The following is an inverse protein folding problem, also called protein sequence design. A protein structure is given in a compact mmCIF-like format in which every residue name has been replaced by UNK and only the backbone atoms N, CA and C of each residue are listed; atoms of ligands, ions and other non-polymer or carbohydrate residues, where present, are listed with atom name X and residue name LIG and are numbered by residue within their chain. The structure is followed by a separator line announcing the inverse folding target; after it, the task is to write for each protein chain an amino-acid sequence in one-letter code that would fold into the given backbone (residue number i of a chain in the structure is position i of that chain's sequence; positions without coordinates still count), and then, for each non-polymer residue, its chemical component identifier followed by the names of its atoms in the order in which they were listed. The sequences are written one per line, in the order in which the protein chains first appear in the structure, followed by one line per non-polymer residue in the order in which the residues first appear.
data_IF_746430021053
#
_entry.id   IF_746430021053
#
_cell.length_a   1.000
_cell.length_b   1.000
_cell.length_c   1.000
_cell.angle_alpha   90.00
_cell.angle_beta   90.00
_cell.angle_gamma   90.00
#
_symmetry.space_group_name_H-M   'P 1'
#
loop_
_entity.id
_entity.type
_entity.pdbx_description
1 polymer ?
#
# COMPACT_ATOMS: atom_id res chain seq x y z
N UNK A 1 -2.86 14.24 -5.82
CA UNK A 1 -4.09 13.32 -5.42
C UNK A 1 -4.95 13.27 -6.47
N UNK A 2 -5.56 14.18 -7.51
CA UNK A 2 -6.62 14.93 -8.01
C UNK A 2 -6.35 14.08 -9.56
N UNK A 3 -4.99 14.18 -10.02
CA UNK A 3 -4.30 13.34 -11.19
C UNK A 3 -4.82 11.89 -10.96
N UNK A 4 -4.39 11.25 -9.47
CA UNK A 4 -4.11 9.55 -9.24
C UNK A 4 -5.98 9.41 -9.12
N UNK A 5 -6.44 10.28 -8.49
CA UNK A 5 -7.85 9.76 -8.40
C UNK A 5 -8.52 9.49 -9.43
N UNK A 6 -8.81 10.62 -10.11
CA UNK A 6 -8.91 10.29 -11.90
C UNK A 6 -8.52 9.31 -12.47
N UNK A 7 -7.17 8.24 -12.73
CA UNK A 7 -7.29 7.11 -13.45
C UNK A 7 -8.16 6.22 -12.65
N UNK A 8 -9.04 6.02 -11.23
CA UNK A 8 -9.32 5.09 -10.95
C UNK A 8 -11.03 4.92 -11.07
N UNK A 9 -11.29 3.98 -11.38
CA UNK A 9 -12.69 3.61 -11.66
C UNK A 9 -13.87 3.82 -10.98
N UNK A 10 -14.70 4.26 -10.74
CA UNK A 10 -15.79 4.47 -9.74
C UNK A 10 -16.20 3.73 -9.28
N UNK A 11 -16.19 2.42 -9.57
CA UNK A 11 -15.94 0.97 -8.71
C UNK A 11 -14.63 0.50 -8.30
N UNK A 12 -14.09 1.59 -8.25
CA UNK A 12 -12.79 1.42 -7.88
C UNK A 12 -12.68 0.28 -6.69
N UNK A 13 -11.95 -0.55 -6.28
CA UNK A 13 -11.98 -0.92 -4.92
C UNK A 13 -10.17 -0.71 -4.22
N UNK A 14 -9.83 -1.07 -3.14
CA UNK A 14 -8.11 -1.11 -2.69
C UNK A 14 -8.60 -2.34 -1.35
N UNK A 15 -7.21 -3.24 -1.64
CA UNK A 15 -7.21 -3.88 -0.46
C UNK A 15 -5.88 -4.22 0.53
N UNK A 16 -5.24 -4.32 1.37
CA UNK A 16 -3.88 -3.88 1.62
C UNK A 16 -3.92 -5.44 1.95
N UNK A 17 -3.09 -6.29 1.46
CA UNK A 17 -3.01 -7.94 1.47
C UNK A 17 -1.46 -8.10 2.35
N UNK A 18 -2.79 -9.43 3.15
CA UNK A 18 -1.57 -9.98 4.39
C UNK A 18 -2.20 -10.58 5.72
N UNK A 19 -1.54 -10.81 6.89
CA UNK A 19 -1.93 -10.80 8.11
C UNK A 19 -1.39 -9.29 9.06
N UNK A 20 -1.21 -8.28 8.91
CA UNK A 20 -0.59 -7.47 9.15
C UNK A 20 -2.13 -7.26 10.27
N UNK A 21 -1.68 -6.50 11.02
CA UNK A 21 -3.55 -5.51 12.03
C UNK A 21 -4.47 -5.11 11.20
N UNK A 22 -3.66 -3.91 9.56
CA UNK A 22 -4.36 -2.82 9.06
C UNK A 22 -4.21 -4.05 7.47
N UNK A 23 -4.43 -5.23 7.73
CA UNK A 23 -5.02 -6.05 6.55
C UNK A 23 -6.01 -6.46 6.13
N UNK A 24 -6.73 -6.55 4.62
CA UNK A 24 -7.62 -7.56 4.19
C UNK A 24 -9.08 -6.58 4.65
N UNK A 25 -8.71 -5.16 4.89
CA UNK A 25 -9.93 -4.32 4.88
C UNK A 25 -10.07 -4.11 2.68
N UNK A 26 -11.19 -3.99 2.86
CA UNK A 26 -11.65 -3.38 1.33
C UNK A 26 -12.03 -2.23 1.55
N UNK A 27 -11.40 -0.93 0.68
CA UNK A 27 -12.28 0.18 0.03
C UNK A 27 -12.80 0.60 -0.77
N UNK A 28 -13.35 1.25 -0.84
CA UNK A 28 -13.87 1.82 -2.23
C UNK A 28 -13.44 3.20 -2.61
N UNK A 29 -13.22 3.43 -3.28
CA UNK A 29 -12.43 4.67 -4.43
C UNK A 29 -12.44 5.93 -2.95
N UNK A 30 -13.82 6.38 -2.57
CA UNK A 30 -13.46 7.28 -1.62
C UNK A 30 -12.92 6.97 -0.22
N UNK A 31 -13.21 6.09 0.23
CA UNK A 31 -12.63 5.40 1.57
C UNK A 31 -10.77 5.14 1.26
N UNK A 32 -10.40 4.76 0.08
CA UNK A 32 -9.04 4.41 -0.30
C UNK A 32 -8.37 6.15 0.26
N UNK A 33 -8.79 7.34 -0.15
CA UNK A 33 -8.30 8.01 0.38
C UNK A 33 -8.70 8.83 1.59
N UNK A 34 -9.82 8.72 1.99
CA UNK A 34 -10.55 9.34 3.62
C UNK A 34 -9.89 8.41 4.30
N UNK A 35 -9.78 7.09 3.86
CA UNK A 35 -9.50 6.20 5.47
C UNK A 35 -8.62 5.89 5.30
N UNK A 36 -7.83 5.39 4.32
CA UNK A 36 -6.51 4.12 4.18
C UNK A 36 -5.28 5.38 4.47
N UNK A 37 -6.06 6.33 2.74
CA UNK A 37 -4.42 7.26 2.90
C UNK A 37 -4.58 8.02 4.03
N UNK A 38 -5.40 8.76 4.31
CA UNK A 38 -5.78 10.01 5.29
C UNK A 38 -5.46 9.45 6.46
N UNK A 39 -6.32 8.64 7.03
CA UNK A 39 -6.14 7.76 8.50
C UNK A 39 -5.46 7.19 8.78
N UNK A 40 -5.20 6.25 8.25
CA UNK A 40 -4.40 4.92 8.40
C UNK A 40 -2.61 5.46 8.05
N UNK A 41 -2.46 5.35 6.96
CA UNK A 41 -1.12 5.51 6.13
C UNK A 41 -0.22 6.85 6.76
N UNK A 42 -1.01 8.18 6.43
CA UNK A 42 -0.61 9.49 6.49
C UNK A 42 0.14 9.49 8.29
N UNK A 43 -0.78 9.02 9.50
CA UNK A 43 -0.31 9.04 10.47
C UNK A 43 0.87 8.55 11.13
N UNK A 44 0.73 6.79 10.34
CA UNK A 44 2.32 6.26 10.30
C UNK A 44 3.53 6.72 9.92
N UNK A 45 3.18 6.86 8.76
CA UNK A 45 4.75 8.07 7.83
C UNK A 45 4.32 9.31 7.72
N UNK A 46 4.22 9.99 9.11
CA UNK A 46 3.95 11.47 8.88
C UNK A 46 4.77 12.42 8.12
N UNK A 47 6.09 12.09 7.51
CA UNK A 47 6.83 12.49 6.72
C UNK A 47 6.94 12.58 5.54
N UNK A 48 5.56 11.17 5.29
CA UNK A 48 5.93 10.55 4.05
C UNK A 48 6.53 9.68 3.21
N UNK A 49 6.76 9.43 2.31
CA UNK A 49 8.07 8.38 1.71
C UNK A 49 9.23 9.23 1.39
N UNK A 50 10.08 9.06 1.52
CA UNK A 50 11.22 9.69 1.01
C UNK A 50 11.93 9.59 -0.42
N UNK A 51 11.51 8.09 -0.67
CA UNK A 51 11.69 7.35 -1.61
C UNK A 51 11.00 6.21 -2.40
N UNK A 52 10.22 6.29 -3.35
CA UNK A 52 9.22 5.20 -3.96
C UNK A 52 10.28 4.83 -5.18
N UNK A 53 10.13 3.93 -6.20
CA UNK A 53 11.04 3.42 -6.77
C UNK A 53 10.39 1.84 -7.50
N UNK A 54 9.72 2.22 -8.87
CA UNK A 54 9.06 0.82 -9.97
C UNK A 54 10.63 -0.38 -10.12
N UNK A 55 10.87 -1.25 -9.40
CA UNK A 55 11.97 -1.89 -10.05
C UNK A 55 11.76 -2.57 -10.94
N UNK A 56 10.59 -3.39 -11.18
CA UNK A 56 10.18 -4.40 -12.12
C UNK A 56 8.41 -3.88 -12.34
N UNK A 57 8.35 -4.36 -13.72
CA UNK A 57 6.51 -4.70 -13.81
C UNK A 57 6.79 -5.95 -14.88
N UNK A 58 5.10 -6.43 -14.29
CA UNK A 58 4.89 -7.69 -15.75
C UNK A 58 3.05 -7.44 -16.01
N UNK A 59 3.15 -7.66 -16.93
CA UNK A 59 1.73 -7.79 -16.96
C UNK A 59 0.93 -7.44 -18.48
N UNK A 60 -0.82 -7.22 -18.64
CA UNK A 60 -1.02 -6.71 -19.96
C UNK A 60 -2.09 -5.75 -19.64
N UNK A 61 -3.06 -5.94 -21.18
CA UNK A 61 -4.13 -4.58 -21.32
C UNK A 61 -4.87 -4.66 -19.68
N UNK A 62 -5.02 -6.01 -18.53
CA UNK A 62 -6.01 -6.04 -17.92
C UNK A 62 -5.38 -6.15 -16.77
N UNK A 63 -4.53 -6.25 -16.31
CA UNK A 63 -3.60 -6.57 -15.20
C UNK A 63 -2.18 -6.04 -14.98
N UNK A 64 -1.62 -5.54 -14.45
CA UNK A 64 -0.52 -5.39 -14.00
C UNK A 64 0.52 -5.61 -12.63
N UNK A 65 1.23 -6.21 -12.54
CA UNK A 65 2.16 -6.49 -11.09
C UNK A 65 3.48 -5.68 -11.28
N UNK A 66 3.26 -4.20 -10.52
CA UNK A 66 4.68 -3.42 -10.30
C UNK A 66 5.26 -3.85 -8.75
N UNK A 67 6.61 -4.20 -9.16
CA UNK A 67 7.68 -4.45 -8.04
C UNK A 67 8.28 -2.87 -7.89
N UNK A 68 8.01 -2.81 -6.16
CA UNK A 68 8.08 -1.08 -5.92
C UNK A 68 9.50 -1.15 -4.56
N UNK A 69 10.06 -0.29 -4.29
CA UNK A 69 10.74 -0.51 -3.16
C UNK A 69 10.48 0.83 -2.72
N UNK A 70 10.13 1.16 -1.17
CA UNK A 70 10.03 2.40 -0.33
C UNK A 70 10.92 2.95 0.47
N UNK A 71 11.19 3.84 0.75
CA UNK A 71 11.50 4.28 2.30
C UNK A 71 10.49 5.30 2.68
N UNK A 72 10.80 5.16 3.98
CA UNK A 72 9.88 6.25 4.96
C UNK A 72 10.24 6.04 6.23
N UNK A 73 10.10 7.03 6.87
CA UNK A 73 10.37 7.22 8.94
C UNK A 73 9.02 7.15 8.83
N UNK A 74 8.67 5.45 9.30
CA UNK A 74 7.58 5.18 10.39
C UNK A 74 7.85 5.85 11.62
N UNK A 75 6.64 5.44 12.49
CA UNK A 75 6.47 5.76 13.63
C UNK A 75 7.20 5.24 14.79
N UNK A 76 7.59 4.57 14.49
CA UNK A 76 8.15 3.27 14.98
C UNK A 76 9.83 2.79 14.85
N UNK A 77 10.33 3.64 13.76
CA UNK A 77 11.48 3.09 13.27
C UNK A 77 11.47 3.58 11.72
N UNK A 78 12.55 3.25 10.82
CA UNK A 78 12.87 3.33 9.40
C UNK A 78 11.75 2.20 8.58
N UNK A 79 10.68 2.62 7.70
CA UNK A 79 9.25 1.82 6.79
C UNK A 79 10.40 1.56 5.68
N UNK A 80 11.37 1.04 5.56
CA UNK A 80 12.34 0.76 4.12
C UNK A 80 11.38 -0.82 3.81
N UNK A 81 10.42 -0.86 3.28
CA UNK A 81 9.32 -2.07 2.60
C UNK A 81 9.53 -1.90 0.87
N UNK A 82 9.17 -3.54 0.63
CA UNK A 82 9.07 -3.92 -0.58
C UNK A 82 7.95 -4.21 -0.92
N UNK A 83 7.20 -3.89 -1.57
CA UNK A 83 6.06 -4.37 -2.21
C UNK A 83 6.11 -4.83 -3.97
N UNK A 84 4.83 -5.43 -4.00
CA UNK A 84 4.07 -5.67 -5.39
C UNK A 84 2.64 -5.19 -5.27
N UNK A 85 2.50 -4.36 -6.37
CA UNK A 85 1.01 -4.05 -6.38
C UNK A 85 0.75 -4.39 -7.39
N UNK A 86 -0.70 -4.65 -7.31
CA UNK A 86 -1.39 -5.38 -8.68
C UNK A 86 -2.46 -4.25 -8.94
N UNK A 87 -2.38 -4.37 -10.27
CA UNK A 87 -3.73 -3.44 -10.87
C UNK A 87 -4.36 -3.93 -11.65
N UNK A 88 -5.84 -3.97 -11.76
CA UNK A 88 -6.67 -4.68 -12.85
C UNK A 88 -7.19 -3.52 -13.25
N UNK A 89 -7.80 -3.32 -14.31
CA UNK A 89 -8.12 -2.20 -15.46
C UNK A 89 -9.68 -2.43 -15.89
N UNK A 90 -10.65 -1.81 -16.09
CA UNK A 90 -11.47 -1.85 -16.36
C UNK A 90 -12.18 -0.39 -17.26
N UNK A 91 -12.10 -0.43 -18.67
CA UNK A 91 -12.56 0.75 -19.12
C UNK A 91 -11.65 2.00 -19.35
N UNK A 92 -10.51 1.66 -19.26
CA UNK A 92 -9.04 2.35 -19.23
C UNK A 92 -9.18 2.73 -18.28
N UNK A 93 -9.59 2.50 -16.98
CA UNK A 93 -9.33 2.80 -15.24
C UNK A 93 -9.30 1.89 -14.83
N UNK A 94 -8.50 2.49 -13.48
CA UNK A 94 -8.07 1.37 -12.54
C UNK A 94 -8.84 0.95 -12.14
N UNK A 95 -9.24 -0.29 -12.05
CA UNK A 95 -10.96 -0.81 -10.89
C UNK A 95 -10.37 -1.96 -9.71
N UNK A 96 -9.56 -2.28 -9.43
CA UNK A 96 -8.65 -3.11 -8.65
C UNK A 96 -7.47 -2.84 -7.69
N UNK A 97 -6.78 -2.35 -6.86
CA UNK A 97 -5.65 -2.55 -6.55
C UNK A 97 -5.31 -3.50 -4.99
N UNK A 98 -4.67 -4.18 -5.41
CA UNK A 98 -3.91 -4.86 -4.11
C UNK A 98 -2.61 -4.37 -3.85
N UNK A 99 -2.11 -4.48 -2.56
CA UNK A 99 -1.04 -4.09 -2.18
C UNK A 99 -0.23 -5.35 -1.28
N UNK A 100 0.78 -5.71 -1.73
CA UNK A 100 1.13 -6.51 -1.04
C UNK A 100 3.27 -6.12 -0.33
N UNK A 101 3.17 -6.98 0.57
CA UNK A 101 4.18 -6.37 1.40
C UNK A 101 4.80 -6.78 2.41
N UNK A 102 5.76 -6.31 3.21
CA UNK A 102 6.22 -7.34 4.62
C UNK A 102 5.31 -6.91 5.87
N UNK A 103 4.71 -8.01 6.17
CA UNK A 103 4.03 -7.26 7.43
C UNK A 103 4.90 -7.47 8.20
N UNK A 104 6.14 -8.10 8.83
CA UNK A 104 6.67 -7.91 9.25
C UNK A 104 7.05 -6.38 9.65
N UNK A 105 7.79 -5.58 8.81
CA UNK A 105 7.70 -4.25 8.48
C UNK A 105 6.93 -3.31 9.14
N UNK A 106 5.68 -3.71 8.25
CA UNK A 106 4.23 -3.07 8.80
C UNK A 106 4.56 -3.03 10.58
N UNK A 107 3.94 -4.22 11.12
CA UNK A 107 4.20 -4.66 12.88
C UNK A 107 4.85 -3.94 13.50
N UNK A 108 6.40 -3.59 13.19
CA UNK A 108 7.87 -3.68 13.69
C UNK A 108 7.57 -2.05 13.89
N UNK A 109 7.60 -1.49 12.58
CA UNK A 109 7.99 -0.11 12.39
C UNK A 109 6.86 0.94 11.82
N UNK A 110 5.53 0.40 11.91
CA UNK A 110 4.31 1.39 11.89
C UNK A 110 3.52 1.16 13.16
N UNK A 111 3.49 -0.21 14.53
CA UNK A 111 3.55 -0.41 15.09
C UNK A 111 4.29 -0.42 16.31
N UNK A 112 3.80 -0.93 17.21
CA UNK A 112 4.44 -1.16 18.24
C UNK A 112 5.38 -2.79 18.69
N UNK A 113 4.99 -3.36 17.77
CA UNK A 113 5.24 -4.59 17.82
C UNK A 113 6.87 -5.15 17.70
N UNK A 114 7.32 -5.95 18.06
CA UNK A 114 8.84 -6.72 18.29
C UNK A 114 8.89 -7.88 18.55
N UNK A 115 10.29 -8.38 17.68
CA UNK A 115 10.36 -9.57 17.79
C UNK A 115 11.34 -10.30 18.96
N UNK A 116 10.76 -10.54 19.60
CA UNK A 116 11.69 -11.35 21.45
C UNK A 116 12.04 -12.65 20.90
N UNK A 117 13.58 -12.69 21.11
CA UNK A 117 13.95 -14.51 20.95
C UNK A 117 13.06 -14.91 21.92
N UNK A 118 12.59 -16.38 21.77
CA UNK A 118 11.96 -17.02 22.54
C UNK A 118 13.40 -18.31 23.45
N UNK A 119 13.75 -18.18 24.55
CA UNK A 119 14.73 -18.74 25.33
C UNK A 119 14.32 -20.12 25.88
#
# INVERSE_FOLDING_TARGET
RDTADSLLHEDFDFMFMGVSQISNVKYNREAYWSVWMDNVVAPLVPEGFKKVEVTDAIGDRQSVALMVEGDAEGVNGRYNNKYVFIFKFKEGKIISLREYTSDLLVETRLYKQKLVEDN
#
